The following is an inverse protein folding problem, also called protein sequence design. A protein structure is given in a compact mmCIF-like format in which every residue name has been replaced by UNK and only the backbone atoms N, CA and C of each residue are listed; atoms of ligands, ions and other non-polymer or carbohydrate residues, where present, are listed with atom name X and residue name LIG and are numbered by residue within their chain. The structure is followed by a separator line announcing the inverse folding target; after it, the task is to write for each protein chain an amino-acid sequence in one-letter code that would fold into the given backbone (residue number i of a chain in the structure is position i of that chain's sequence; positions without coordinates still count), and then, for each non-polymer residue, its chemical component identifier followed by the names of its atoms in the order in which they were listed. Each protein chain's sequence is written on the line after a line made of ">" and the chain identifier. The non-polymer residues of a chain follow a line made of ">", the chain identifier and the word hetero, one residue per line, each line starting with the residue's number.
data_IF_917921397479
#
_entry.id   IF_917921397479
#
_cell.length_a   1.000
_cell.length_b   1.000
_cell.length_c   1.000
_cell.angle_alpha   90.00
_cell.angle_beta   90.00
_cell.angle_gamma   90.00
#
_symmetry.space_group_name_H-M   'P 1'
#
loop_
_entity.id
_entity.type
_entity.pdbx_description
1 polymer ?
#
# COMPACT_ATOMS: atom_id res chain seq x y z
N UNK A 1 8.60 -8.89 6.84
CA UNK A 1 8.78 -10.32 7.13
C UNK A 1 9.96 -10.50 7.83
N UNK A 2 9.91 -10.48 8.98
CA UNK A 2 11.55 -10.47 9.77
C UNK A 2 11.84 -12.22 9.32
N UNK A 3 13.02 -12.62 8.86
CA UNK A 3 13.63 -13.67 8.51
C UNK A 3 14.19 -13.82 10.07
N UNK A 4 13.86 -14.80 10.79
CA UNK A 4 14.26 -15.12 11.85
C UNK A 4 15.72 -15.20 11.71
N UNK A 5 17.04 -14.67 12.37
CA UNK A 5 18.48 -14.81 12.36
C UNK A 5 18.73 -16.35 12.75
N UNK A 6 18.75 -17.17 11.86
CA UNK A 6 19.40 -18.44 11.98
C UNK A 6 20.73 -18.64 13.10
N UNK A 7 19.94 -19.29 13.95
CA UNK A 7 20.65 -19.55 15.11
C UNK A 7 22.16 -20.24 15.47
N UNK A 8 23.24 -19.47 14.56
CA UNK A 8 24.58 -20.28 15.12
C UNK A 8 25.63 -18.87 15.15
N UNK A 9 25.34 -17.85 15.11
CA UNK A 9 26.37 -16.86 15.54
C UNK A 9 25.48 -15.54 16.30
N UNK A 10 25.93 -15.39 17.50
CA UNK A 10 25.60 -14.30 18.15
C UNK A 10 26.33 -13.08 17.39
N UNK A 11 25.27 -12.55 16.92
CA UNK A 11 25.47 -11.04 16.27
C UNK A 11 26.07 -10.12 16.82
N UNK A 12 27.05 -9.19 16.86
CA UNK A 12 27.55 -8.40 17.45
C UNK A 12 27.04 -6.91 17.26
N UNK A 13 26.51 -6.62 16.08
CA UNK A 13 25.22 -5.91 15.73
C UNK A 13 24.72 -6.03 14.74
N UNK A 14 22.67 -5.47 15.40
CA UNK A 14 21.19 -5.80 14.65
C UNK A 14 21.16 -4.32 14.11
N UNK A 15 20.98 -4.20 13.01
CA UNK A 15 20.26 -3.20 11.84
C UNK A 15 18.57 -3.80 11.63
N UNK A 16 18.03 -3.04 12.27
CA UNK A 16 16.85 -3.42 11.41
C UNK A 16 16.10 -1.99 11.05
N UNK A 17 15.85 -2.74 9.61
CA UNK A 17 14.96 -1.41 9.12
C UNK A 17 13.33 -1.76 8.59
N UNK A 18 12.39 -1.21 8.95
CA UNK A 18 11.11 -1.92 8.87
C UNK A 18 10.22 -0.29 8.83
N UNK A 19 8.69 -0.72 8.91
CA UNK A 19 8.05 0.08 9.18
C UNK A 19 6.58 -0.08 10.32
N UNK A 20 6.90 -0.21 11.47
CA UNK A 20 5.83 -0.15 12.61
C UNK A 20 4.23 0.06 11.96
N UNK A 21 3.86 0.85 11.15
CA UNK A 21 2.55 1.49 10.99
C UNK A 21 2.01 0.75 9.35
N UNK A 22 2.92 0.52 9.20
CA UNK A 22 2.35 -0.84 7.76
C UNK A 22 1.59 -2.20 8.43
N UNK A 23 1.51 -2.79 7.45
CA UNK A 23 0.57 -4.24 7.83
C UNK A 23 1.54 -5.05 8.39
N UNK A 24 0.78 -5.05 9.51
CA UNK A 24 1.35 -6.38 10.73
C UNK A 24 0.99 -7.91 9.78
N UNK A 25 2.16 -8.86 9.93
CA UNK A 25 2.24 -10.16 9.99
C UNK A 25 1.18 -10.54 10.22
N UNK A 26 0.85 -11.66 9.03
CA UNK A 26 -0.64 -12.49 9.37
C UNK A 26 0.23 -13.84 10.61
N UNK A 27 -0.74 -14.34 11.30
CA UNK A 27 -0.40 -15.16 11.87
C UNK A 27 -1.65 -16.90 11.69
N UNK A 28 -1.27 -17.09 11.33
CA UNK A 28 -2.08 -18.35 10.90
C UNK A 28 -2.72 -19.36 12.36
N UNK A 29 -2.06 -19.03 13.46
CA UNK A 29 -2.87 -19.49 14.33
C UNK A 29 -3.19 -18.76 15.16
N UNK A 30 -4.82 -18.04 14.94
CA UNK A 30 -5.45 -17.12 15.95
C UNK A 30 -5.53 -16.88 17.96
N UNK A 31 -5.33 -18.12 18.04
CA UNK A 31 -4.93 -17.79 19.63
C UNK A 31 -3.27 -17.48 19.75
N UNK A 32 -2.31 -16.96 18.27
CA UNK A 32 -1.23 -16.45 19.03
C UNK A 32 -1.20 -15.18 18.91
N UNK A 33 -2.40 -14.77 18.34
CA UNK A 33 -2.16 -13.50 18.24
C UNK A 33 -2.60 -12.55 19.55
N UNK A 34 -3.49 -12.94 20.36
CA UNK A 34 -3.63 -12.20 21.28
C UNK A 34 -2.52 -12.15 22.65
N UNK A 35 -2.44 -11.49 23.61
CA UNK A 35 -2.12 -11.93 24.62
C UNK A 35 -2.18 -12.73 25.14
N UNK A 36 -0.95 -13.66 25.34
CA UNK A 36 0.53 -13.16 25.90
C UNK A 36 1.36 -13.33 24.77
N UNK A 37 1.05 -13.82 24.22
CA UNK A 37 2.20 -14.14 22.74
C UNK A 37 1.87 -13.32 21.69
N UNK A 38 1.17 -12.20 21.63
CA UNK A 38 1.35 -11.12 20.64
C UNK A 38 1.72 -11.09 19.08
N UNK A 39 1.88 -12.24 18.41
CA UNK A 39 2.40 -12.80 17.28
C UNK A 39 2.36 -12.00 16.17
N UNK A 40 1.23 -11.26 16.20
CA UNK A 40 1.09 -9.98 14.98
C UNK A 40 2.89 -9.24 15.10
N UNK A 41 2.85 -8.60 16.61
CA UNK A 41 3.74 -7.49 16.78
C UNK A 41 4.97 -7.99 15.75
N UNK A 42 5.44 -7.56 15.07
CA UNK A 42 7.06 -7.73 14.80
C UNK A 42 7.78 -7.32 15.65
N UNK A 43 9.07 -7.90 15.62
CA UNK A 43 10.08 -7.62 16.40
C UNK A 43 10.75 -6.08 16.36
N UNK A 44 10.26 -5.52 14.99
CA UNK A 44 10.91 -4.21 15.21
C UNK A 44 9.84 -3.43 16.12
N UNK A 45 8.39 -3.29 15.61
CA UNK A 45 7.35 -2.88 16.34
C UNK A 45 7.72 -2.96 18.07
N UNK A 46 8.13 -4.22 18.24
CA UNK A 46 8.85 -4.22 19.80
C UNK A 46 9.51 -3.61 20.26
N UNK A 47 10.84 -3.46 19.43
CA UNK A 47 11.59 -3.00 19.94
C UNK A 47 10.95 -1.04 20.10
N UNK A 48 10.60 -0.76 18.66
CA UNK A 48 9.97 0.85 18.78
C UNK A 48 9.13 0.83 19.75
N UNK A 49 8.26 0.13 20.96
CA UNK A 49 7.52 0.27 21.81
C UNK A 49 8.16 -0.18 23.23
N UNK A 50 9.42 -0.73 23.35
CA UNK A 50 10.22 -0.70 24.49
C UNK A 50 10.87 0.62 24.22
N UNK A 51 10.62 1.84 23.67
CA UNK A 51 11.57 2.97 23.22
C UNK A 51 13.21 2.55 22.77
N UNK A 52 13.56 1.75 22.43
CA UNK A 52 14.79 1.47 21.82
C UNK A 52 14.73 2.71 20.51
N UNK A 53 16.40 3.56 20.47
CA UNK A 53 16.51 4.34 19.71
C UNK A 53 16.74 4.22 18.02
N UNK A 54 15.39 4.71 17.66
CA UNK A 54 15.41 4.42 16.25
C UNK A 54 16.23 5.77 14.85
N UNK A 55 16.17 5.79 13.76
CA UNK A 55 15.99 7.07 12.86
C UNK A 55 14.92 7.10 11.73
N UNK A 56 14.06 7.99 11.62
CA UNK A 56 13.60 7.77 11.10
C UNK A 56 13.36 8.37 9.99
N UNK A 57 13.27 7.90 8.78
CA UNK A 57 13.45 8.56 7.18
C UNK A 57 12.56 8.85 7.00
N UNK A 58 12.16 10.45 6.98
CA UNK A 58 10.82 11.56 6.84
C UNK A 58 10.65 12.13 5.75
N UNK A 59 11.41 11.42 4.78
CA UNK A 59 11.70 12.29 3.18
C UNK A 59 11.25 11.33 1.96
N UNK A 60 10.01 11.21 1.67
CA UNK A 60 9.52 9.92 0.82
C UNK A 60 10.09 10.37 -0.85
N UNK A 61 10.21 9.47 -1.64
CA UNK A 61 10.12 9.35 -2.99
C UNK A 61 9.75 8.81 -4.16
N UNK A 62 8.17 8.34 -3.63
CA UNK A 62 7.40 7.54 -4.45
C UNK A 62 6.12 8.01 -4.85
N UNK A 63 5.88 8.92 -3.85
CA UNK A 63 4.32 9.27 -4.05
C UNK A 63 4.38 11.18 -4.52
N UNK A 64 3.58 11.43 -5.41
CA UNK A 64 3.12 13.22 -5.78
C UNK A 64 2.73 13.65 -4.38
N UNK A 65 3.27 14.57 -4.25
CA UNK A 65 2.81 15.70 -3.28
C UNK A 65 1.06 15.54 -2.76
N UNK A 66 0.11 15.06 -3.36
CA UNK A 66 -1.38 15.04 -3.47
C UNK A 66 -1.73 13.65 -2.94
N UNK A 67 -1.07 13.16 -3.17
CA UNK A 67 -1.36 11.51 -2.33
C UNK A 67 -0.77 11.52 -0.86
N UNK A 68 0.70 12.01 -0.94
CA UNK A 68 1.02 11.96 0.29
C UNK A 68 0.35 12.97 1.31
N UNK A 69 -0.44 13.73 0.77
CA UNK A 69 -0.93 14.99 1.90
C UNK A 69 -2.54 13.53 2.39
N UNK A 70 -2.78 12.81 1.32
CA UNK A 70 -3.78 12.08 2.67
C UNK A 70 -2.88 11.16 3.06
N UNK A 71 -2.06 11.15 3.47
CA UNK A 71 -1.48 10.20 4.69
C UNK A 71 -0.96 11.04 5.76
N UNK A 72 -0.91 12.51 5.76
CA UNK A 72 -1.08 13.71 6.51
C UNK A 72 -2.09 14.38 6.51
N UNK A 73 -3.19 14.09 7.10
CA UNK A 73 -4.20 14.38 7.29
C UNK A 73 -4.17 15.33 9.10
N UNK A 74 -4.22 16.21 9.02
CA UNK A 74 -3.92 17.42 10.03
C UNK A 74 -4.70 16.57 11.46
N UNK A 75 -6.12 15.80 11.32
CA UNK A 75 -6.67 15.46 12.23
C UNK A 75 -6.21 14.24 13.06
N UNK A 76 -5.85 13.20 11.76
CA UNK A 76 -4.83 11.93 12.22
C UNK A 76 -4.16 11.56 11.38
N UNK A 77 -3.06 12.04 11.31
CA UNK A 77 -1.77 11.72 10.37
C UNK A 77 -1.54 10.46 10.53
N UNK A 78 -1.26 9.40 9.39
CA UNK A 78 -0.93 8.60 9.54
C UNK A 78 0.66 8.40 9.51
N UNK A 79 1.80 9.71 9.02
CA UNK A 79 2.61 9.83 9.44
C UNK A 79 2.70 11.27 9.76
N UNK A 80 3.54 11.61 11.13
CA UNK A 80 3.41 12.75 11.82
C UNK A 80 4.63 13.81 11.10
N UNK A 81 5.70 13.37 10.21
CA UNK A 81 6.73 14.17 9.92
C UNK A 81 7.09 13.69 8.41
N UNK A 82 6.40 13.42 7.29
CA UNK A 82 6.74 13.22 6.14
C UNK A 82 6.99 14.30 5.09
N UNK A 83 7.72 14.71 4.39
CA UNK A 83 8.03 15.09 3.69
C UNK A 83 8.79 15.34 2.62
N UNK A 84 7.99 15.54 1.19
CA UNK A 84 8.34 15.55 -0.14
C UNK A 84 9.91 16.04 -0.60
N UNK A 85 10.37 14.56 -1.23
CA UNK A 85 11.51 15.04 -1.77
C UNK A 85 11.98 15.80 -3.29
N UNK A 86 12.57 16.19 -3.61
CA UNK A 86 12.91 17.36 -5.03
C UNK A 86 12.34 16.43 -6.12
N UNK A 87 12.81 14.99 -5.80
CA UNK A 87 12.55 14.13 -7.40
C UNK A 87 10.87 13.86 -7.24
N UNK A 88 10.22 14.10 -6.23
CA UNK A 88 8.84 13.53 -6.53
C UNK A 88 7.82 15.39 -6.86
N UNK A 89 8.87 16.25 -7.01
CA UNK A 89 8.09 17.60 -7.03
C UNK A 89 8.19 17.68 -8.83
N UNK A 90 9.26 17.36 -9.15
CA UNK A 90 9.38 17.18 -10.48
C UNK A 90 8.06 16.76 -11.70
N UNK A 91 7.04 17.19 -11.98
CA UNK A 91 6.44 17.01 -12.61
C UNK A 91 6.49 16.67 -14.01
N UNK A 92 7.31 17.22 -14.27
CA UNK A 92 8.28 17.29 -16.28
C UNK A 92 8.75 16.15 -16.21
N UNK A 93 10.09 15.27 -15.52
CA UNK A 93 10.63 14.32 -15.54
C UNK A 93 10.97 12.78 -15.06
N UNK A 94 10.10 13.24 -13.69
CA UNK A 94 9.89 11.93 -13.04
C UNK A 94 8.61 11.55 -12.66
N UNK A 95 7.41 12.50 -12.68
CA UNK A 95 6.01 12.44 -12.14
C UNK A 95 5.08 13.16 -13.12
N UNK A 96 5.05 13.00 -14.51
CA UNK A 96 4.10 13.78 -15.49
C UNK A 96 2.96 13.01 -14.53
N UNK A 97 1.97 14.18 -15.27
CA UNK A 97 0.40 14.21 -15.01
C UNK A 97 0.12 12.55 -15.87
N UNK A 98 -0.88 12.14 -15.37
CA UNK A 98 -1.38 10.94 -15.88
C UNK A 98 -2.50 11.08 -16.85
N UNK A 99 -2.30 11.13 -18.16
CA UNK A 99 -3.00 11.39 -19.51
C UNK A 99 -4.14 10.87 -19.47
N UNK A 100 -5.28 11.80 -20.00
CA UNK A 100 -6.74 11.57 -19.55
C UNK A 100 -7.67 12.23 -18.44
N UNK A 101 -6.55 11.85 -17.08
CA UNK A 101 -6.81 12.65 -15.91
C UNK A 101 -7.65 13.60 -15.85
N UNK A 102 -7.63 14.59 -17.11
CA UNK A 102 -7.59 16.00 -16.97
C UNK A 102 -6.94 16.74 -15.60
N UNK A 103 -5.94 16.66 -15.76
CA UNK A 103 -5.08 17.18 -14.69
C UNK A 103 -5.04 16.85 -13.35
N UNK A 104 -5.63 15.80 -13.16
CA UNK A 104 -6.01 15.40 -11.47
C UNK A 104 -5.25 14.29 -11.37
N UNK A 105 -4.31 14.17 -10.17
CA UNK A 105 -3.48 13.19 -9.97
C UNK A 105 -4.05 11.62 -9.28
N UNK A 106 -5.50 12.09 -8.57
CA UNK A 106 -6.37 11.31 -7.53
C UNK A 106 -7.24 11.22 -7.90
N UNK A 107 -8.06 10.50 -7.78
CA UNK A 107 -9.93 10.18 -8.02
C UNK A 107 -10.09 9.42 -7.14
N UNK A 108 -11.56 10.17 -6.86
CA UNK A 108 -12.56 8.92 -5.88
C UNK A 108 -13.57 8.82 -6.41
N UNK A 109 -14.16 7.42 -6.41
CA UNK A 109 -15.45 6.98 -7.22
C UNK A 109 -15.98 6.80 -5.89
N UNK A 110 -17.33 7.43 -5.62
CA UNK A 110 -18.22 7.07 -4.94
C UNK A 110 -19.39 6.29 -5.77
N UNK A 111 -19.96 4.67 -5.29
CA UNK A 111 -21.28 4.37 -5.85
C UNK A 111 -21.52 3.78 -4.58
N UNK A 112 -23.16 3.08 -4.85
CA UNK A 112 -24.07 2.43 -3.90
C UNK A 112 -24.77 1.34 -4.72
N UNK A 113 -23.50 0.63 -5.61
CA UNK A 113 -23.51 -0.85 -5.92
C UNK A 113 -23.49 -2.19 -5.14
N UNK A 114 -24.51 -2.90 -5.12
CA UNK A 114 -24.27 -4.41 -4.45
C UNK A 114 -23.44 -5.21 -3.69
N UNK A 115 -22.81 -5.26 -3.21
CA UNK A 115 -21.78 -6.31 -2.99
C UNK A 115 -22.16 -7.60 -2.97
N UNK A 116 -21.85 -8.34 -3.66
CA UNK A 116 -22.00 -10.49 -3.62
C UNK A 116 -21.19 -10.63 -2.80
N UNK A 117 -21.36 -12.08 -1.68
CA UNK A 117 -20.35 -13.19 -1.17
C UNK A 117 -20.40 -14.01 -2.22
N UNK A 118 -19.02 -14.77 -2.35
CA UNK A 118 -18.68 -16.09 -2.69
C UNK A 118 -18.95 -16.55 -2.15
N UNK A 119 -18.60 -17.86 -2.61
CA UNK A 119 -18.85 -19.50 -1.50
C UNK A 119 -17.58 -19.49 -0.54
N UNK A 120 -16.66 -18.95 -0.86
CA UNK A 120 -15.63 -18.54 0.36
C UNK A 120 -15.45 -17.32 0.66
N UNK A 121 -16.63 -16.93 1.39
CA UNK A 121 -16.87 -15.90 2.15
C UNK A 121 -16.28 -14.51 2.06
N UNK A 122 -15.50 -14.25 0.55
CA UNK A 122 -15.29 -13.15 0.08
C UNK A 122 -15.81 -12.51 -0.59
N UNK A 123 -16.25 -11.34 -0.49
CA UNK A 123 -17.10 -10.23 -0.88
C UNK A 123 -16.51 -9.43 -2.34
N UNK A 124 -17.24 -9.34 -3.23
CA UNK A 124 -16.94 -8.73 -4.84
C UNK A 124 -18.17 -7.70 -5.17
N UNK A 125 -17.77 -6.80 -5.77
CA UNK A 125 -18.87 -5.98 -6.46
C UNK A 125 -18.76 -5.91 -7.97
N UNK A 126 -19.51 -6.98 -8.96
CA UNK A 126 -19.35 -6.93 -10.07
C UNK A 126 -19.08 -5.62 -11.04
N UNK A 127 -19.99 -4.87 -10.34
CA UNK A 127 -20.33 -3.87 -11.35
C UNK A 127 -18.97 -2.71 -10.76
N UNK A 128 -18.32 -2.74 -9.97
CA UNK A 128 -17.06 -1.94 -9.56
C UNK A 128 -15.70 -2.40 -10.69
N UNK A 129 -15.71 -3.55 -10.48
CA UNK A 129 -14.94 -4.61 -11.58
C UNK A 129 -15.20 -4.53 -12.87
N UNK A 130 -16.03 -3.98 -13.28
CA UNK A 130 -16.44 -3.37 -14.47
C UNK A 130 -16.20 -2.10 -15.12
N UNK A 131 -16.16 -1.34 -13.82
CA UNK A 131 -16.02 -0.32 -14.06
C UNK A 131 -14.91 0.52 -13.91
N UNK A 132 -14.11 -0.57 -12.93
CA UNK A 132 -12.66 -0.79 -13.05
C UNK A 132 -11.63 -0.99 -14.51
N UNK A 133 -12.12 -2.27 -15.22
CA UNK A 133 -11.96 -2.67 -16.39
C UNK A 133 -12.30 -1.43 -17.39
N UNK A 134 -12.88 -0.63 -17.36
CA UNK A 134 -13.46 0.66 -18.38
C UNK A 134 -12.37 1.31 -18.44
N UNK A 135 -12.26 1.43 -17.05
CA UNK A 135 -11.20 2.76 -16.52
C UNK A 135 -10.22 2.48 -16.69
N UNK A 136 -9.43 1.43 -16.83
CA UNK A 136 -8.30 0.78 -17.36
C UNK A 136 -8.36 1.19 -18.95
N UNK A 137 -9.45 0.33 -19.53
CA UNK A 137 -9.21 0.90 -21.05
C UNK A 137 -8.91 2.61 -21.64
N UNK A 138 -9.85 3.20 -20.70
CA UNK A 138 -9.84 4.57 -20.74
C UNK A 138 -8.70 4.94 -20.68
N UNK A 139 -7.86 4.88 -20.10
CA UNK A 139 -6.29 5.09 -19.89
C UNK A 139 -5.61 5.07 -20.94
N UNK A 140 -5.48 3.61 -21.07
CA UNK A 140 -4.77 3.16 -22.64
C UNK A 140 -5.08 3.96 -23.63
N UNK A 141 -6.38 4.29 -23.52
CA UNK A 141 -6.96 4.99 -25.12
C UNK A 141 -6.28 6.39 -24.82
N UNK A 142 -6.15 6.93 -23.97
CA UNK A 142 -5.15 8.46 -23.47
C UNK A 142 -3.77 8.10 -23.64
N UNK A 143 -3.22 7.06 -23.84
CA UNK A 143 -2.10 6.87 -24.41
C UNK A 143 -0.86 6.59 -22.88
N UNK A 144 -1.67 6.02 -21.78
CA UNK A 144 -1.17 5.51 -21.01
C UNK A 144 -0.83 4.18 -20.93
N UNK A 145 0.88 3.57 -21.05
CA UNK A 145 1.19 2.13 -20.93
C UNK A 145 0.49 1.41 -20.05
N UNK A 146 -0.08 0.30 -20.62
CA UNK A 146 -0.98 -0.83 -20.16
C UNK A 146 -0.09 -1.46 -18.92
N UNK A 147 1.63 -1.67 -19.24
CA UNK A 147 2.56 -1.58 -18.18
C UNK A 147 2.48 -1.32 -17.10
N UNK A 148 2.16 -0.16 -17.01
CA UNK A 148 2.16 1.48 -15.89
C UNK A 148 0.94 1.37 -14.81
N UNK A 149 -0.02 0.64 -15.52
CA UNK A 149 -1.34 0.97 -14.76
C UNK A 149 -1.18 -0.84 -13.77
N UNK A 150 -1.54 -0.72 -12.37
CA UNK A 150 -1.32 -1.75 -11.42
C UNK A 150 -2.95 -1.41 -10.72
N UNK A 151 -3.55 -2.37 -10.75
CA UNK A 151 -4.77 -3.13 -10.10
C UNK A 151 -4.88 -3.17 -8.61
N UNK A 152 -4.70 -2.61 -7.70
CA UNK A 152 -5.15 -3.05 -6.12
C UNK A 152 -6.57 -3.66 -5.78
N UNK A 153 -6.55 -4.94 -4.99
CA UNK A 153 -8.14 -5.06 -4.43
C UNK A 153 -7.61 -6.27 -3.22
N UNK A 154 -8.51 -5.37 -2.01
CA UNK A 154 -8.29 -6.02 -0.75
C UNK A 154 -8.79 -6.90 -0.64
N UNK A 155 -9.91 -7.68 -1.29
CA UNK A 155 -10.13 -9.19 -0.99
C UNK A 155 -9.63 -9.82 -2.54
N UNK A 156 -9.07 -11.13 -2.23
CA UNK A 156 -8.25 -11.77 -3.23
C UNK A 156 -9.29 -13.03 -3.27
N UNK A 157 -9.94 -13.73 -4.07
CA UNK A 157 -8.99 -14.58 -4.93
C UNK A 157 -8.80 -14.71 -6.33
N UNK A 158 -9.14 -13.48 -6.87
CA UNK A 158 -8.89 -13.62 -8.53
C UNK A 158 -8.23 -12.07 -8.82
N UNK A 159 -7.25 -12.78 -9.10
CA UNK A 159 -6.45 -12.08 -9.66
C UNK A 159 -7.07 -11.97 -11.41
N UNK A 160 -7.94 -10.39 -11.85
CA UNK A 160 -7.92 -10.00 -12.89
C UNK A 160 -6.87 -9.59 -13.57
N UNK A 161 -6.47 -10.57 -14.73
CA UNK A 161 -5.19 -9.97 -15.60
C UNK A 161 -6.12 -9.58 -16.58
N UNK A 162 -5.71 -7.93 -16.86
CA UNK A 162 -6.15 -7.23 -17.38
C UNK A 162 -5.00 -7.55 -18.69
N UNK A 163 -5.91 -8.60 -19.77
CA UNK A 163 -4.96 -9.08 -20.81
C UNK A 163 -5.26 -7.85 -21.94
N UNK A 164 -4.46 -7.20 -22.52
CA UNK A 164 -4.85 -6.31 -24.00
C UNK A 164 -5.72 -7.30 -24.61
N UNK A 165 -7.09 -7.00 -25.19
CA UNK A 165 -7.56 -7.24 -26.15
C UNK A 165 -6.93 -7.65 -27.34
N UNK A 166 -6.56 -8.61 -27.90
CA UNK A 166 -5.60 -8.64 -29.15
C UNK A 166 -6.39 -7.97 -30.70
#
# INVERSE_FOLDING_TARGET
>A
MDKALGASASPQQLISVGDHQQLQAGCTVRALEAPPYNMKVSMFERLVNNSIRYVMLNKQRRMIPDIRKLLCIEEKPFYEDLHDHESVLDRVHNRPPVPGMGGRDTYFFHHTWPEAASADCSRYNLSEAQMIARFFYYLCLNGVDAAKITVLTVSCPTSVILTRPN
#
